data_IF_859074954086
#
_entry.id   IF_859074954086
#
_cell.length_a   1.000
_cell.length_b   1.000
_cell.length_c   1.000
_cell.angle_alpha   90.00
_cell.angle_beta   90.00
_cell.angle_gamma   90.00
#
_symmetry.space_group_name_H-M   'P 1'
#
loop_
_entity.id
_entity.type
_entity.pdbx_description
1 polymer ?
#
# COMPACT_ATOMS: atom_id res chain seq x y z
N UNK A 1 -8.93 3.48 14.22
CA UNK A 1 -7.91 4.31 14.72
C UNK A 1 -7.64 5.53 14.77
N UNK A 2 -7.22 6.48 15.25
CA UNK A 2 -7.30 7.81 14.46
C UNK A 2 -5.20 8.06 14.61
N UNK A 3 -5.26 8.25 13.28
CA UNK A 3 -3.50 9.03 12.53
C UNK A 3 -3.29 10.10 13.34
N UNK A 4 -1.85 10.60 13.58
CA UNK A 4 -1.16 11.88 13.92
C UNK A 4 -1.78 13.04 13.31
N UNK A 5 -2.54 12.79 11.74
CA UNK A 5 -2.88 13.86 11.17
C UNK A 5 -4.55 14.23 11.95
N UNK A 6 -5.41 13.09 12.99
CA UNK A 6 -6.44 13.27 12.87
C UNK A 6 -7.49 12.65 12.28
N UNK A 7 -7.00 11.82 10.75
CA UNK A 7 -7.57 11.20 10.03
C UNK A 7 -8.19 9.55 10.77
N UNK A 8 -9.00 9.16 10.44
CA UNK A 8 -9.66 7.89 10.19
C UNK A 8 -8.88 6.86 9.75
N UNK A 9 -8.23 5.66 10.42
CA UNK A 9 -7.60 5.02 9.60
C UNK A 9 -8.86 3.62 9.37
N UNK A 10 -8.89 2.94 7.68
CA UNK A 10 -10.42 2.23 7.76
C UNK A 10 -9.26 1.03 7.17
N UNK A 11 -10.00 0.00 7.57
CA UNK A 11 -9.69 -1.51 7.07
C UNK A 11 -10.47 -1.53 5.81
N UNK A 12 -10.40 -2.23 4.79
CA UNK A 12 -10.85 -2.36 3.32
C UNK A 12 -11.00 -3.75 3.21
N UNK A 13 -11.76 -4.45 3.43
CA UNK A 13 -11.59 -6.08 3.01
C UNK A 13 -12.06 -5.82 0.82
N UNK A 14 -11.96 -6.07 0.28
CA UNK A 14 -12.58 -6.10 -1.13
C UNK A 14 -13.02 -7.90 -1.60
N UNK A 15 -13.97 -8.11 -1.84
CA UNK A 15 -14.73 -9.18 -2.59
C UNK A 15 -14.03 -10.60 -3.78
N UNK A 16 -13.18 -9.39 -4.52
CA UNK A 16 -12.52 -9.74 -5.51
C UNK A 16 -11.15 -8.58 -5.02
N UNK A 17 -10.08 -8.71 -5.44
CA UNK A 17 -8.71 -8.25 -5.62
C UNK A 17 -8.96 -6.90 -6.77
N UNK A 18 -9.11 -5.56 -6.35
CA UNK A 18 -9.41 -4.55 -8.02
C UNK A 18 -7.90 -4.46 -8.43
N UNK A 19 -8.00 -4.06 -9.86
CA UNK A 19 -6.95 -3.64 -10.46
C UNK A 19 -6.25 -2.55 -9.17
N UNK A 20 -4.63 -2.84 -9.14
CA UNK A 20 -4.10 -1.78 -8.98
C UNK A 20 -3.66 -0.51 -9.11
N UNK A 21 -3.94 -0.21 -10.40
CA UNK A 21 -3.84 1.56 -11.09
C UNK A 21 -5.10 2.06 -10.15
N UNK A 22 -6.84 1.41 -10.10
CA UNK A 22 -7.88 1.81 -9.70
C UNK A 22 -8.11 1.88 -8.46
N UNK A 23 -7.03 1.15 -7.41
CA UNK A 23 -6.91 1.56 -5.89
C UNK A 23 -5.83 2.52 -6.06
N UNK A 24 -4.63 2.62 -6.67
CA UNK A 24 -3.77 3.67 -6.68
C UNK A 24 -4.88 5.49 -7.11
N UNK A 25 -5.90 5.13 -7.52
CA UNK A 25 -6.60 6.21 -7.82
C UNK A 25 -7.53 6.57 -6.96
N UNK A 26 -7.78 6.03 -5.64
CA UNK A 26 -8.83 6.37 -4.65
C UNK A 26 -8.58 7.08 -4.34
N UNK A 27 -6.94 7.51 -3.74
CA UNK A 27 -6.54 8.96 -3.56
C UNK A 27 -6.99 10.34 -4.13
N UNK A 28 -7.63 10.43 -4.99
CA UNK A 28 -8.05 11.65 -5.42
C UNK A 28 -9.80 11.97 -4.87
N UNK A 29 -10.44 10.77 -4.08
CA UNK A 29 -11.72 10.67 -3.67
C UNK A 29 -11.45 12.02 -2.29
N UNK A 30 -12.54 12.73 -2.63
CA UNK A 30 -13.21 13.52 -1.29
C UNK A 30 -13.13 12.70 -0.28
N UNK A 31 -12.42 13.53 0.79
CA UNK A 31 -12.62 12.99 2.36
C UNK A 31 -11.62 11.77 2.49
N UNK A 32 -10.97 10.95 1.05
CA UNK A 32 -9.68 10.21 1.37
C UNK A 32 -7.99 11.24 1.31
N UNK A 33 -7.57 10.92 2.34
CA UNK A 33 -6.22 11.86 2.71
C UNK A 33 -4.72 11.00 2.13
N UNK A 34 -5.01 9.15 2.56
CA UNK A 34 -4.03 8.33 2.02
C UNK A 34 -4.55 7.42 1.93
N UNK A 35 -3.75 6.30 0.80
CA UNK A 35 -3.99 4.84 1.42
C UNK A 35 -2.82 4.03 1.40
N UNK A 36 -2.75 2.77 1.92
CA UNK A 36 -1.18 2.32 2.00
C UNK A 36 -0.60 1.47 0.89
N UNK A 37 -1.58 1.76 -0.55
CA UNK A 37 -0.69 0.93 -1.79
C UNK A 37 0.35 1.98 -2.28
N UNK A 38 1.71 1.51 -2.02
CA UNK A 38 3.19 1.92 -2.71
C UNK A 38 2.90 1.82 -3.93
N UNK A 39 2.33 2.08 -4.96
CA UNK A 39 1.98 1.71 -6.19
C UNK A 39 3.17 2.49 -6.94
N UNK A 40 4.04 1.13 -7.66
CA UNK A 40 5.52 1.63 -8.54
C UNK A 40 6.58 2.85 -7.57
N UNK A 41 6.22 2.42 -6.23
CA UNK A 41 7.61 3.55 -5.94
C UNK A 41 8.91 2.18 -5.25
N UNK A 42 9.09 1.30 -4.52
CA UNK A 42 9.48 0.17 -4.74
C UNK A 42 10.47 0.02 -6.00
N UNK A 43 11.86 0.21 -5.55
CA UNK A 43 13.29 0.20 -6.62
C UNK A 43 14.08 -1.17 -6.27
N UNK A 44 14.23 -1.48 -5.40
CA UNK A 44 14.48 -2.71 -4.20
C UNK A 44 13.83 -3.21 -2.95
N UNK A 45 14.21 -4.77 -3.15
CA UNK A 45 13.54 -5.20 -1.84
C UNK A 45 14.73 -6.14 -1.06
N UNK A 46 14.87 -6.46 0.30
CA UNK A 46 15.63 -6.93 1.22
C UNK A 46 14.19 -8.33 1.53
N UNK A 47 14.78 -9.48 0.98
CA UNK A 47 14.05 -10.66 1.17
C UNK A 47 14.87 -11.45 2.15
N UNK A 48 14.27 -11.47 3.78
CA UNK A 48 14.89 -12.77 4.56
C UNK A 48 13.99 -13.76 4.60
N UNK A 49 14.60 -15.03 3.88
CA UNK A 49 13.91 -16.17 4.00
C UNK A 49 15.09 -17.09 4.57
N UNK A 50 14.20 -18.78 4.64
CA UNK A 50 15.36 -19.80 5.53
C UNK A 50 16.32 -19.66 4.73
N UNK A 51 16.61 -19.68 3.49
CA UNK A 51 17.61 -19.45 2.26
C UNK A 51 19.02 -18.32 2.70
N UNK A 52 18.26 -17.57 3.98
CA UNK A 52 19.38 -16.25 4.26
C UNK A 52 18.82 -14.59 3.21
N UNK A 53 19.54 -13.94 2.98
CA UNK A 53 19.33 -12.90 3.08
C UNK A 53 19.49 -12.63 1.68
N UNK A 54 18.43 -12.00 0.55
CA UNK A 54 18.31 -11.76 -0.80
C UNK A 54 17.80 -10.59 -1.33
N UNK A 55 18.85 -9.51 -2.56
CA UNK A 55 18.43 -8.26 -2.80
C UNK A 55 17.85 -8.49 -3.87
N UNK A 56 16.53 -7.98 -4.44
CA UNK A 56 15.69 -7.67 -5.53
C UNK A 56 15.88 -6.38 -5.69
N UNK A 57 16.36 -6.07 -6.83
CA UNK A 57 16.34 -4.69 -7.45
C UNK A 57 15.01 -4.95 -9.07
N UNK A 58 14.66 -4.01 -8.66
CA UNK A 58 12.84 -3.60 -9.32
C UNK A 58 13.27 -2.68 -10.56
#
# INVERSE_FOLDING_TARGET
MLTKRGGILLDVKFQSFPELSTLNHIKVWPGIIDHSLFYKMATAAILCGRDGVNYLYI
#
